data_IF_813701294748
#
_entry.id   IF_813701294748
#
_cell.length_a   1.000
_cell.length_b   1.000
_cell.length_c   1.000
_cell.angle_alpha   90.00
_cell.angle_beta   90.00
_cell.angle_gamma   90.00
#
_symmetry.space_group_name_H-M   'P 1'
#
loop_
_entity.id
_entity.type
_entity.pdbx_description
1 polymer ?
#
# COMPACT_ATOMS: atom_id res chain seq x y z
N UNK A 1 31.39 6.43 -4.56
CA UNK A 1 30.85 5.21 -4.10
C UNK A 1 29.95 4.20 -4.92
N UNK A 2 30.24 3.12 -5.35
CA UNK A 2 29.46 2.23 -6.10
C UNK A 2 28.04 2.00 -5.16
N UNK A 3 27.16 2.33 -5.52
CA UNK A 3 25.69 1.85 -4.50
C UNK A 3 25.71 0.34 -4.76
N UNK A 4 26.23 -0.14 -3.76
CA UNK A 4 26.36 -1.79 -3.60
C UNK A 4 24.28 -2.49 -4.30
N UNK A 5 24.77 -3.52 -5.21
CA UNK A 5 23.04 -3.68 -5.45
C UNK A 5 22.59 -4.22 -4.47
N UNK A 6 21.35 -3.67 -4.28
CA UNK A 6 20.25 -3.86 -3.59
C UNK A 6 19.91 -5.16 -3.58
N UNK A 7 20.00 -5.96 -2.15
CA UNK A 7 19.56 -7.69 -2.59
C UNK A 7 18.14 -8.03 -1.84
N UNK A 8 17.23 -8.23 -2.97
CA UNK A 8 15.79 -8.78 -2.59
C UNK A 8 15.25 -9.23 -1.36
N UNK A 9 16.77 -10.26 -1.37
CA UNK A 9 15.94 -11.36 -0.09
C UNK A 9 16.76 -10.65 1.34
N UNK A 10 17.50 -9.33 0.91
CA UNK A 10 17.99 -8.96 2.58
C UNK A 10 17.29 -8.96 3.57
N UNK A 11 15.58 -8.81 3.07
CA UNK A 11 14.74 -8.53 4.72
C UNK A 11 13.85 -9.20 3.49
N UNK A 12 12.59 -8.61 4.56
CA UNK A 12 11.27 -8.85 3.76
C UNK A 12 10.29 -7.68 5.05
N UNK A 13 9.30 -7.11 4.72
CA UNK A 13 8.80 -6.05 5.44
C UNK A 13 7.16 -6.01 5.13
N UNK A 14 6.36 -5.16 6.66
CA UNK A 14 5.11 -4.50 6.63
C UNK A 14 4.78 -3.10 6.86
N UNK A 15 4.06 -2.63 6.66
CA UNK A 15 3.82 -1.14 7.53
C UNK A 15 2.30 -1.05 7.34
N UNK A 16 2.11 -0.92 8.80
CA UNK A 16 0.87 -1.07 9.24
C UNK A 16 0.26 0.50 10.23
N UNK A 17 -0.80 0.50 10.14
CA UNK A 17 -1.12 1.96 11.36
C UNK A 17 -1.00 1.42 12.27
N UNK A 18 -1.12 2.26 13.28
CA UNK A 18 -1.42 2.02 14.85
C UNK A 18 -1.68 3.26 15.43
N UNK A 19 -2.14 3.23 16.61
CA UNK A 19 -2.95 4.16 17.38
C UNK A 19 -2.04 3.29 19.03
N UNK A 20 -1.86 4.35 19.56
CA UNK A 20 -0.68 4.26 20.99
C UNK A 20 -2.42 3.30 22.24
N UNK A 21 -3.43 3.31 21.87
CA UNK A 21 -4.62 3.45 22.87
C UNK A 21 -5.00 2.08 22.30
N UNK A 22 -5.21 2.02 20.82
CA UNK A 22 -5.92 1.07 20.02
C UNK A 22 -4.59 0.08 19.34
N UNK A 23 -3.64 -0.26 19.65
CA UNK A 23 -2.68 -0.87 19.44
C UNK A 23 -2.57 -0.80 17.37
N UNK A 24 -1.80 -1.94 16.79
CA UNK A 24 -1.87 -1.93 15.41
C UNK A 24 -3.39 -2.64 14.78
N UNK A 25 -3.67 -1.74 13.85
CA UNK A 25 -4.83 -1.92 12.53
C UNK A 25 -4.16 -3.42 11.78
N UNK A 26 -5.40 -4.33 11.83
CA UNK A 26 -5.38 -5.32 10.51
C UNK A 26 -3.87 -6.05 11.01
N UNK A 27 -2.97 -6.37 11.74
CA UNK A 27 -2.24 -6.86 12.37
C UNK A 27 -2.25 -8.38 11.74
N UNK A 28 -2.99 -9.06 11.82
CA UNK A 28 -3.36 -10.13 11.27
C UNK A 28 -2.90 -10.81 9.59
N UNK A 29 -3.48 -10.06 9.36
CA UNK A 29 -3.61 -9.88 7.19
C UNK A 29 -2.02 -9.47 6.80
N UNK A 30 -1.51 -7.82 7.87
CA UNK A 30 0.11 -7.79 7.32
C UNK A 30 1.09 -9.02 7.85
N UNK A 31 1.04 -9.53 8.90
CA UNK A 31 2.11 -10.29 9.05
C UNK A 31 1.81 -11.66 7.80
N UNK A 32 0.29 -12.12 7.89
CA UNK A 32 0.27 -13.34 7.11
C UNK A 32 0.83 -12.93 5.28
N UNK A 33 0.54 -12.00 5.07
CA UNK A 33 1.49 -11.56 3.75
C UNK A 33 2.84 -11.06 4.00
N UNK A 34 3.15 -11.10 5.68
CA UNK A 34 4.74 -10.75 5.80
C UNK A 34 5.45 -12.14 4.96
N UNK A 35 5.02 -12.98 6.23
CA UNK A 35 5.05 -14.44 5.91
C UNK A 35 5.22 -15.07 4.98
N UNK A 36 3.80 -14.87 4.02
CA UNK A 36 3.97 -15.70 2.32
C UNK A 36 5.13 -14.84 1.02
N UNK A 37 5.33 -13.26 1.67
CA UNK A 37 5.99 -12.86 0.80
C UNK A 37 8.04 -13.82 1.36
N UNK A 38 8.12 -13.81 2.33
CA UNK A 38 9.44 -14.50 2.90
C UNK A 38 9.54 -15.94 2.60
N UNK A 39 8.44 -16.58 2.50
CA UNK A 39 8.71 -17.63 1.68
C UNK A 39 9.13 -17.84 0.49
N UNK A 40 7.96 -16.54 -0.30
CA UNK A 40 8.37 -16.72 -2.36
C UNK A 40 9.90 -15.94 -1.97
N UNK A 41 10.17 -15.00 -0.93
CA UNK A 41 11.82 -14.40 -1.25
C UNK A 41 12.68 -15.90 -0.66
N UNK A 42 12.55 -16.41 0.19
CA UNK A 42 12.90 -17.95 0.24
C UNK A 42 13.82 -17.52 1.32
N UNK A 43 13.39 -16.72 2.54
CA UNK A 43 13.41 -16.17 3.79
C UNK A 43 12.77 -17.43 4.89
N UNK A 44 13.63 -17.59 5.51
CA UNK A 44 12.99 -18.53 6.66
C UNK A 44 11.39 -17.37 7.36
N UNK A 45 9.95 -17.99 6.90
CA UNK A 45 8.82 -16.92 7.52
C UNK A 45 8.05 -18.33 8.71
N UNK A 46 9.18 -19.02 9.40
CA UNK A 46 8.02 -19.97 9.90
C UNK A 46 8.11 -19.51 11.41
N UNK A 47 8.74 -18.31 11.79
CA UNK A 47 8.72 -17.75 13.62
C UNK A 47 8.45 -16.09 13.00
N UNK A 48 8.12 -15.88 12.00
CA UNK A 48 8.10 -14.49 11.71
C UNK A 48 6.54 -13.69 12.09
N UNK A 49 5.46 -14.04 12.59
CA UNK A 49 4.70 -13.29 13.01
C UNK A 49 4.86 -13.42 14.18
N UNK A 50 5.67 -14.77 15.70
CA UNK A 50 5.99 -14.71 16.73
C UNK A 50 6.35 -13.64 16.93
N UNK A 51 7.83 -13.53 16.11
CA UNK A 51 8.61 -12.82 16.29
C UNK A 51 7.80 -11.51 16.10
N UNK A 52 7.29 -11.16 15.05
CA UNK A 52 6.83 -9.70 14.77
C UNK A 52 6.40 -9.22 16.18
N UNK A 53 5.04 -9.80 16.66
CA UNK A 53 4.43 -9.84 17.99
C UNK A 53 4.92 -9.21 19.20
N UNK A 54 5.75 -10.36 19.30
CA UNK A 54 7.20 -10.01 20.03
C UNK A 54 8.03 -8.79 20.41
N UNK A 55 8.42 -8.54 19.48
CA UNK A 55 9.01 -7.22 19.18
C UNK A 55 8.23 -6.42 19.01
N UNK A 56 6.78 -6.39 18.45
CA UNK A 56 5.82 -4.58 18.55
C UNK A 56 5.60 -4.82 20.06
N UNK A 57 5.16 -5.54 20.87
CA UNK A 57 5.12 -5.59 22.40
C UNK A 57 6.48 -4.99 23.51
N UNK A 58 7.55 -5.45 22.65
CA UNK A 58 8.69 -4.85 23.46
C UNK A 58 9.32 -3.49 22.70
N UNK A 59 8.88 -3.17 21.76
CA UNK A 59 9.17 -1.74 21.48
C UNK A 59 8.26 -0.93 21.10
N UNK A 60 7.28 -0.06 22.21
CA UNK A 60 6.54 0.58 22.86
C UNK A 60 6.82 2.11 21.63
N UNK A 61 5.89 2.75 21.02
CA UNK A 61 5.73 3.35 20.17
C UNK A 61 6.38 4.66 20.91
N UNK A 62 6.66 5.53 19.91
CA UNK A 62 7.09 6.89 20.85
C UNK A 62 6.10 7.98 20.90
N UNK A 63 6.49 8.78 21.47
CA UNK A 63 5.60 10.00 21.81
C UNK A 63 4.25 10.56 20.72
N UNK A 64 4.32 9.75 19.58
CA UNK A 64 3.20 10.04 18.93
C UNK A 64 1.75 9.53 18.95
N UNK A 65 0.67 9.80 19.42
CA UNK A 65 -0.60 8.90 19.40
C UNK A 65 -1.40 8.16 18.19
N UNK A 66 -0.68 8.42 17.19
CA UNK A 66 -1.21 7.62 15.87
C UNK A 66 -0.04 7.94 14.41
N UNK A 67 0.03 6.69 13.79
CA UNK A 67 1.34 6.93 12.99
C UNK A 67 1.29 5.64 11.98
N UNK A 68 2.66 5.20 11.50
CA UNK A 68 2.85 4.00 10.87
C UNK A 68 3.78 3.47 11.47
N UNK A 69 3.57 1.71 11.50
CA UNK A 69 4.72 1.42 11.82
C UNK A 69 4.97 0.42 11.15
N UNK A 70 6.68 0.35 10.90
CA UNK A 70 7.00 -1.01 10.26
C UNK A 70 7.54 -1.84 10.59
N UNK A 71 7.42 -3.14 10.59
CA UNK A 71 7.81 -4.35 10.40
C UNK A 71 9.05 -4.90 9.41
N UNK A 72 10.52 -5.01 9.65
CA UNK A 72 10.88 -5.81 8.86
C UNK A 72 12.05 -6.80 9.61
N UNK A 73 11.84 -8.27 9.11
CA UNK A 73 12.69 -8.89 9.35
C UNK A 73 13.81 -9.24 7.94
N UNK A 74 15.22 -9.75 8.48
CA UNK A 74 16.48 -9.61 7.83
C UNK A 74 16.42 -11.36 7.47
N UNK A 75 16.80 -11.26 6.44
CA UNK A 75 17.40 -12.72 5.81
C UNK A 75 18.11 -13.49 7.23
N UNK A 76 18.62 -12.97 8.12
CA UNK A 76 19.55 -13.94 9.11
C UNK A 76 18.60 -13.43 10.43
N UNK A 77 17.41 -13.38 10.52
CA UNK A 77 15.62 -13.39 11.57
C UNK A 77 16.04 -12.30 12.15
N UNK A 78 16.42 -10.97 12.08
CA UNK A 78 16.88 -9.90 13.00
C UNK A 78 15.63 -9.12 12.83
N UNK A 79 14.69 -8.75 13.74
CA UNK A 79 13.54 -7.73 13.57
C UNK A 79 13.98 -6.60 13.62
N UNK A 80 13.31 -5.75 12.62
CA UNK A 80 13.50 -3.94 13.28
C UNK A 80 12.03 -3.53 13.48
N UNK A 81 11.99 -2.83 14.16
CA UNK A 81 10.36 -2.11 14.67
C UNK A 81 11.17 -0.44 14.50
N UNK A 82 10.08 0.13 13.03
CA UNK A 82 10.47 1.66 13.41
C UNK A 82 9.17 2.58 13.12
N UNK A 83 8.53 3.55 13.87
CA UNK A 83 7.89 4.19 14.15
C UNK A 83 8.06 5.21 13.26
N UNK A 84 6.62 6.14 12.71
CA UNK A 84 6.52 7.34 11.63
C UNK A 84 5.16 7.73 11.86
N UNK A 85 5.56 9.25 11.64
CA UNK A 85 4.33 9.90 11.31
C UNK A 85 3.17 9.80 10.10
N UNK A 86 1.92 9.99 10.02
CA UNK A 86 1.71 9.87 8.40
C UNK A 86 2.03 11.38 7.66
N UNK A 87 2.54 10.82 6.12
CA UNK A 87 2.95 11.85 5.52
C UNK A 87 2.23 12.41 4.32
N UNK A 88 1.00 11.18 4.06
CA UNK A 88 0.12 12.18 3.14
C UNK A 88 -1.35 12.57 4.00
N UNK A 89 -1.44 14.01 4.08
CA UNK A 89 -2.59 14.30 4.55
C UNK A 89 -3.60 15.02 4.16
N UNK A 90 -3.86 14.96 2.62
CA UNK A 90 -4.83 15.61 1.76
C UNK A 90 -5.56 14.25 1.13
N UNK A 91 -6.62 14.76 1.28
CA UNK A 91 -7.58 13.85 0.65
C UNK A 91 -7.43 13.72 -0.93
N UNK A 92 -7.36 14.79 -1.57
CA UNK A 92 -7.48 14.85 -3.14
C UNK A 92 -5.86 15.02 -3.62
N UNK A 93 -5.16 14.58 -4.37
CA UNK A 93 -3.77 14.37 -4.58
C UNK A 93 -3.33 14.85 -5.86
N UNK A 94 -2.27 14.96 -6.36
CA UNK A 94 -1.56 15.09 -7.83
C UNK A 94 -0.76 13.34 -8.17
N UNK A 95 -0.73 13.13 -8.71
CA UNK A 95 0.08 12.11 -9.21
C UNK A 95 1.25 12.30 -10.13
N UNK A 96 2.02 11.75 -10.25
CA UNK A 96 3.03 11.56 -11.89
C UNK A 96 3.27 9.96 -12.17
N UNK A 97 3.32 9.82 -13.29
CA UNK A 97 4.14 8.52 -13.91
C UNK A 97 5.99 8.47 -13.93
N UNK A 98 5.69 7.04 -13.52
CA UNK A 98 7.48 6.67 -13.10
C UNK A 98 7.45 5.37 -13.77
N UNK A 99 8.62 4.60 -14.85
CA UNK A 99 8.91 3.33 -14.52
C UNK A 99 8.78 2.79 -13.37
N UNK A 100 8.01 1.44 -13.49
CA UNK A 100 8.43 0.27 -12.52
C UNK A 100 9.56 -0.05 -12.75
N UNK A 101 9.78 -0.74 -11.62
CA UNK A 101 11.34 -2.09 -11.84
C UNK A 101 10.61 -3.40 -11.82
N UNK A 102 10.96 -3.81 -12.78
CA UNK A 102 10.76 -5.10 -13.20
C UNK A 102 11.57 -6.27 -12.38
N UNK A 103 10.93 -6.84 -11.84
CA UNK A 103 11.72 -7.65 -10.74
C UNK A 103 11.43 -9.27 -11.34
N UNK A 104 12.51 -10.15 -10.80
CA UNK A 104 12.08 -11.66 -11.67
C UNK A 104 10.85 -12.24 -10.48
N UNK A 105 10.14 -13.31 -11.45
CA UNK A 105 9.06 -13.98 -10.42
C UNK A 105 9.02 -14.28 -9.70
N UNK A 106 9.90 -14.61 -9.11
CA UNK A 106 10.33 -14.75 -7.22
C UNK A 106 9.84 -13.83 -6.01
N UNK A 107 10.51 -12.34 -7.10
CA UNK A 107 10.83 -11.07 -6.05
C UNK A 107 9.70 -10.29 -6.29
N UNK A 108 8.76 -10.39 -7.53
CA UNK A 108 7.67 -9.82 -8.16
C UNK A 108 6.56 -9.86 -7.22
N UNK A 109 5.66 -8.75 -6.89
CA UNK A 109 5.23 -8.51 -5.67
C UNK A 109 5.13 -8.36 -4.56
N UNK A 110 6.50 -8.45 -4.09
CA UNK A 110 6.53 -8.67 -2.79
C UNK A 110 7.16 -7.35 -2.29
N UNK A 111 6.70 -7.23 -0.89
CA UNK A 111 7.78 -6.31 0.09
C UNK A 111 9.13 -6.72 0.54
N UNK A 112 9.72 -6.50 -0.17
CA UNK A 112 11.34 -6.95 -0.29
C UNK A 112 12.63 -5.88 -0.14
N UNK A 113 14.05 -6.36 0.84
CA UNK A 113 14.88 -5.72 0.72
C UNK A 113 15.18 -4.38 0.28
N UNK A 114 15.22 -4.26 -1.42
CA UNK A 114 15.64 -4.05 -2.68
C UNK A 114 14.45 -3.05 -3.02
N UNK A 115 13.93 -1.97 -1.96
CA UNK A 115 12.94 -0.96 -1.97
C UNK A 115 13.60 0.38 -2.75
N UNK A 116 14.83 0.63 -3.07
CA UNK A 116 15.14 1.93 -3.37
C UNK A 116 14.57 2.57 -4.72
N UNK A 117 13.79 1.94 -5.81
CA UNK A 117 12.84 2.16 -6.53
C UNK A 117 12.30 2.71 -6.63
N UNK A 118 11.17 2.39 -5.35
CA UNK A 118 9.85 2.56 -4.97
C UNK A 118 10.23 4.04 -3.94
N UNK A 119 11.30 4.14 -3.37
CA UNK A 119 11.63 5.36 -2.54
C UNK A 119 12.07 6.55 -3.58
N UNK A 120 12.97 6.09 -4.26
CA UNK A 120 13.39 7.03 -5.91
C UNK A 120 12.04 7.76 -6.18
N UNK A 121 10.90 6.78 -6.96
CA UNK A 121 9.40 6.97 -7.38
C UNK A 121 8.54 8.48 -6.45
N UNK A 122 8.83 7.80 -4.91
CA UNK A 122 8.20 9.22 -4.12
C UNK A 122 8.98 10.07 -4.05
N UNK A 123 10.22 10.54 -4.38
CA UNK A 123 11.67 11.60 -4.54
C UNK A 123 11.44 11.98 -6.20
N UNK A 124 10.68 11.80 -6.77
CA UNK A 124 10.61 11.82 -8.13
C UNK A 124 9.26 13.27 -8.12
N UNK A 125 7.84 11.84 -7.70
CA UNK A 125 6.91 12.76 -7.41
C UNK A 125 6.91 14.20 -6.66
N UNK A 126 7.74 14.11 -5.56
CA UNK A 126 7.78 15.36 -4.76
C UNK A 126 8.86 16.03 -5.19
N UNK A 127 9.69 16.03 -6.15
CA UNK A 127 10.65 16.83 -7.28
C UNK A 127 9.37 17.62 -8.41
N UNK A 128 8.65 16.59 -8.80
CA UNK A 128 7.25 17.16 -9.36
C UNK A 128 6.72 17.84 -9.18
N UNK A 129 6.87 18.07 -7.66
CA UNK A 129 5.25 19.08 -6.90
C UNK A 129 4.27 18.13 -6.74
N UNK A 130 4.01 16.75 -6.86
CA UNK A 130 3.53 15.68 -6.99
C UNK A 130 3.18 14.89 -5.48
N UNK A 131 2.11 14.57 -5.15
CA UNK A 131 2.00 13.54 -4.39
C UNK A 131 2.42 12.11 -4.31
N UNK A 132 1.86 11.48 -5.50
CA UNK A 132 1.82 10.44 -5.52
C UNK A 132 2.91 9.98 -6.80
N UNK A 133 3.21 8.87 -6.82
CA UNK A 133 3.87 8.18 -7.69
C UNK A 133 3.78 6.88 -8.35
N UNK A 134 3.04 6.84 -9.55
CA UNK A 134 2.51 5.58 -10.13
C UNK A 134 3.23 4.80 -11.39
N UNK A 135 3.36 3.63 -10.73
CA UNK A 135 4.40 3.24 -11.36
C UNK A 135 4.20 2.19 -12.58
N UNK A 136 4.48 2.49 -13.65
CA UNK A 136 4.22 2.14 -15.17
C UNK A 136 5.20 0.97 -15.62
N UNK A 137 4.52 -0.16 -16.58
CA UNK A 137 4.74 -0.99 -17.05
C UNK A 137 3.98 -1.15 -17.90
N UNK A 138 4.62 -1.61 -19.21
CA UNK A 138 3.60 -1.99 -20.58
C UNK A 138 2.57 -0.94 -20.73
N UNK A 139 2.51 0.29 -20.91
CA UNK A 139 1.83 1.17 -20.87
C UNK A 139 0.49 1.48 -20.14
N UNK A 140 0.85 0.50 -18.68
CA UNK A 140 -0.21 0.23 -17.75
C UNK A 140 0.00 0.87 -16.54
N UNK A 141 -1.03 1.03 -15.36
CA UNK A 141 -0.58 1.29 -13.98
C UNK A 141 -0.35 -0.18 -13.43
N UNK A 142 0.88 -0.19 -12.80
CA UNK A 142 0.82 -1.48 -12.06
C UNK A 142 0.98 -1.20 -10.81
N UNK A 143 1.55 -0.46 -9.62
CA UNK A 143 1.27 0.25 -8.49
C UNK A 143 1.55 1.40 -8.42
N UNK A 144 1.24 2.11 -6.85
CA UNK A 144 2.07 2.80 -6.41
C UNK A 144 3.32 2.86 -5.81
N UNK A 145 4.07 4.29 -5.35
CA UNK A 145 4.92 4.41 -4.62
C UNK A 145 5.15 3.75 -3.48
N UNK A 146 3.47 4.17 -2.44
CA UNK A 146 2.97 3.48 -1.34
C UNK A 146 1.68 3.37 -1.40
N UNK A 147 1.06 3.24 -2.49
CA UNK A 147 -0.33 2.80 -2.65
C UNK A 147 -0.69 1.99 -3.78
N UNK A 148 -1.80 1.65 -3.46
CA UNK A 148 -2.59 0.47 -4.49
C UNK A 148 -3.74 2.16 -5.25
N UNK A 149 -3.29 1.95 -6.50
CA UNK A 149 -4.09 2.61 -7.61
C UNK A 149 -5.98 1.94 -7.65
N UNK A 150 -6.77 2.35 -7.69
CA UNK A 150 -7.98 1.87 -7.94
C UNK A 150 -8.77 2.79 -9.16
N UNK A 151 -9.52 2.35 -10.02
CA UNK A 151 -10.13 2.88 -10.89
C UNK A 151 -11.37 2.49 -10.80
N UNK A 152 -12.34 3.36 -11.47
CA UNK A 152 -14.15 3.35 -11.88
C UNK A 152 -13.48 3.73 -13.01
N UNK A 153 -14.35 2.66 -14.13
CA UNK A 153 -14.64 3.04 -15.51
C UNK A 153 -15.93 3.84 -15.56
N UNK A 154 -16.17 4.22 -16.78
CA UNK A 154 -17.73 4.74 -17.30
C UNK A 154 -18.83 3.95 -16.95
N UNK A 155 -18.89 2.80 -16.71
CA UNK A 155 -19.86 1.99 -16.61
C UNK A 155 -20.11 1.68 -14.85
N UNK A 156 -18.80 2.20 -13.98
CA UNK A 156 -18.83 2.11 -12.70
C UNK A 156 -18.47 1.01 -12.12
N UNK A 157 -17.20 0.22 -13.17
CA UNK A 157 -16.68 -1.57 -12.92
C UNK A 157 -15.85 -0.94 -12.00
N UNK A 158 -15.09 -1.14 -10.72
CA UNK A 158 -13.88 -1.00 -10.01
C UNK A 158 -13.00 -1.48 -10.89
N UNK A 159 -11.65 -1.31 -10.93
CA UNK A 159 -10.65 -1.85 -12.06
C UNK A 159 -9.23 -1.73 -10.33
N UNK A 160 -8.47 -3.17 -10.69
CA UNK A 160 -7.22 -2.97 -9.78
C UNK A 160 -6.23 -3.44 -11.07
N UNK A 161 -5.07 -3.32 -10.54
CA UNK A 161 -4.00 -4.12 -11.53
C UNK A 161 -4.18 -5.82 -10.94
N UNK A 162 -3.78 -6.24 -12.03
CA UNK A 162 -3.47 -7.81 -12.47
C UNK A 162 -1.99 -8.05 -12.35
N UNK A 163 -1.00 -7.25 -12.72
CA UNK A 163 0.35 -6.90 -12.76
C UNK A 163 1.42 -8.08 -11.47
N UNK A 164 1.84 -8.80 -12.23
CA UNK A 164 2.91 -9.71 -11.12
C UNK A 164 3.74 -8.23 -10.68
N UNK A 165 3.68 -7.58 -10.89
CA UNK A 165 4.75 -6.23 -9.74
C UNK A 165 3.84 -5.61 -8.86
N UNK A 166 2.58 -5.65 -9.27
CA UNK A 166 1.44 -5.23 -8.24
C UNK A 166 1.59 -5.89 -6.76
N UNK A 167 2.11 -5.22 -5.44
CA UNK A 167 2.11 -5.71 -4.29
C UNK A 167 0.75 -5.57 -3.72
N UNK A 168 0.27 -6.81 -3.41
CA UNK A 168 -1.27 -7.27 -2.48
C UNK A 168 -1.47 -6.32 -1.74
N UNK A 169 -2.63 -5.32 -1.57
CA UNK A 169 -2.88 -4.08 -1.18
C UNK A 169 -3.44 -4.81 0.32
N UNK A 170 -3.51 -4.94 1.38
CA UNK A 170 -4.48 -4.93 2.94
C UNK A 170 -5.46 -4.20 2.86
N UNK A 171 -5.08 -3.15 2.95
CA UNK A 171 -6.25 -2.30 2.52
C UNK A 171 -7.27 -2.46 1.44
N UNK A 172 -6.91 -2.42 0.42
CA UNK A 172 -8.08 -2.76 -0.84
C UNK A 172 -8.63 -4.42 -0.70
N UNK A 173 -7.98 -5.07 0.19
CA UNK A 173 -8.53 -6.86 0.35
C UNK A 173 -9.63 -6.08 1.25
N UNK A 174 -9.22 -5.40 2.36
CA UNK A 174 -10.13 -4.86 3.60
C UNK A 174 -11.68 -4.51 2.85
N UNK A 175 -11.48 -3.67 2.00
CA UNK A 175 -12.33 -2.96 1.11
C UNK A 175 -13.14 -3.66 0.45
N UNK A 176 -12.46 -4.36 -0.55
CA UNK A 176 -13.32 -5.42 -1.47
C UNK A 176 -14.25 -6.19 -1.01
N UNK A 177 -14.64 -6.61 0.09
CA UNK A 177 -16.01 -7.44 0.56
C UNK A 177 -16.86 -6.34 1.29
N UNK A 178 -16.81 -5.58 1.38
CA UNK A 178 -17.85 -4.30 1.59
C UNK A 178 -18.40 -3.47 0.08
N UNK A 179 -17.32 -3.22 -0.58
CA UNK A 179 -17.44 -3.06 -2.08
C UNK A 179 -18.38 -4.08 -2.57
N UNK A 180 -18.16 -5.38 -2.55
CA UNK A 180 -18.96 -6.50 -3.06
C UNK A 180 -20.82 -6.76 -2.35
N UNK A 181 -20.52 -5.93 -1.18
CA UNK A 181 -21.66 -6.68 -0.62
C UNK A 181 -22.69 -5.02 -0.46
N UNK A 182 -22.02 -4.16 -1.06
CA UNK A 182 -22.81 -2.92 -1.72
C UNK A 182 -23.12 -2.66 -3.18
N UNK A 183 -23.19 -3.65 -3.82
CA UNK A 183 -23.33 -4.31 -5.11
C UNK A 183 -22.16 -3.46 -6.27
N UNK A 184 -21.25 -3.51 -5.88
CA UNK A 184 -20.07 -2.53 -6.64
C UNK A 184 -19.13 -4.27 -7.68
N UNK A 185 -19.24 -3.71 -8.80
CA UNK A 185 -18.82 -4.63 -9.69
C UNK A 185 -17.17 -4.73 -9.53
N UNK A 186 -16.38 -5.14 -9.37
CA UNK A 186 -15.08 -5.60 -8.92
C UNK A 186 -14.10 -6.34 -9.58
N UNK A 187 -13.36 -6.27 -10.93
CA UNK A 187 -12.49 -6.51 -11.65
C UNK A 187 -10.72 -6.25 -11.38
N UNK A 188 -9.83 -7.41 -11.72
CA UNK A 188 -8.73 -7.44 -12.29
C UNK A 188 -8.28 -7.23 -13.49
N UNK A 189 -7.52 -6.51 -13.86
CA UNK A 189 -7.04 -5.48 -15.52
C UNK A 189 -5.95 -5.46 -15.34
N UNK A 190 -5.24 -4.52 -16.47
CA UNK A 190 -4.74 -3.66 -16.67
C UNK A 190 -5.02 -2.27 -17.09
N UNK A 191 -4.35 -1.57 -16.17
CA UNK A 191 -4.98 -0.12 -15.43
C UNK A 191 -4.25 0.56 -16.66
N UNK A 192 -4.55 0.19 -17.94
CA UNK A 192 -3.78 1.32 -19.41
C UNK A 192 -4.27 2.54 -19.61
N UNK A 193 -3.80 3.17 -20.36
CA UNK A 193 -4.06 4.38 -20.85
C UNK A 193 -5.20 5.04 -21.23
N UNK A 194 -5.81 3.84 -22.13
CA UNK A 194 -7.66 3.79 -22.29
C UNK A 194 -8.20 4.03 -21.17
N UNK A 195 -8.48 3.16 -19.99
CA UNK A 195 -9.15 2.85 -19.20
C UNK A 195 -8.57 4.29 -18.18
N UNK A 196 -7.81 4.72 -17.95
CA UNK A 196 -7.26 5.99 -16.97
C UNK A 196 -7.87 7.22 -17.84
N UNK A 197 -7.79 7.27 -18.92
CA UNK A 197 -8.60 8.49 -20.02
C UNK A 197 -9.65 8.40 -19.78
N UNK A 198 -10.84 7.57 -19.67
CA UNK A 198 -11.76 7.54 -19.76
C UNK A 198 -12.58 7.34 -18.50
N UNK A 199 -11.70 6.72 -17.18
CA UNK A 199 -12.37 6.83 -15.98
C UNK A 199 -13.08 7.79 -15.63
N UNK A 200 -14.16 7.19 -14.27
CA UNK A 200 -14.95 8.10 -14.01
C UNK A 200 -14.38 8.71 -12.29
N UNK A 201 -13.35 7.29 -11.96
CA UNK A 201 -12.66 8.19 -10.71
C UNK A 201 -12.01 7.36 -10.70
N UNK A 202 -9.91 7.84 -10.37
CA UNK A 202 -9.48 7.05 -9.69
C UNK A 202 -9.15 7.43 -8.28
N UNK A 203 -8.69 6.31 -7.31
CA UNK A 203 -8.41 6.54 -5.41
C UNK A 203 -7.09 5.41 -5.75
N UNK A 204 -6.18 6.40 -4.85
CA UNK A 204 -5.02 5.76 -4.18
C UNK A 204 -5.65 5.20 -2.90
N UNK A 205 -5.36 3.47 -2.51
CA UNK A 205 -5.61 2.81 -1.02
C UNK A 205 -4.50 2.44 -0.39
N UNK A 206 -3.93 2.35 0.76
CA UNK A 206 -2.92 2.24 1.50
C UNK A 206 -2.79 2.56 2.69
N UNK A 207 -2.42 1.59 3.44
CA UNK A 207 -2.07 2.01 5.01
C UNK A 207 -1.31 2.85 5.45
N UNK A 208 -0.38 3.91 4.71
CA UNK A 208 -0.26 4.69 5.00
C UNK A 208 -0.12 5.92 4.20
N UNK A 209 -1.37 5.53 3.00
CA UNK A 209 -2.11 6.38 2.70
C UNK A 209 -3.50 6.85 3.03
N UNK A 210 -4.11 5.59 3.54
CA UNK A 210 -5.79 6.25 3.96
C UNK A 210 -6.63 5.60 2.40
N UNK A 211 -7.31 6.54 2.05
CA UNK A 211 -7.95 6.44 1.01
C UNK A 211 -7.72 8.01 0.26
N UNK A 212 -7.64 8.17 -0.85
CA UNK A 212 -7.23 9.48 -1.22
C UNK A 212 -7.59 9.85 -2.91
N UNK A 213 -8.18 10.69 -3.10
CA UNK A 213 -8.58 10.68 -4.74
C UNK A 213 -7.57 11.27 -5.58
N UNK A 214 -7.33 10.64 -6.13
CA UNK A 214 -6.25 11.40 -7.75
C UNK A 214 -7.07 12.29 -8.75
N UNK A 215 -6.70 13.57 -8.73
CA UNK A 215 -6.97 14.82 -9.25
C UNK A 215 -6.59 14.84 -10.29
N UNK A 216 -5.14 14.73 -10.73
CA UNK A 216 -4.59 14.75 -11.63
C UNK A 216 -3.39 13.73 -12.17
N UNK A 217 -3.17 13.58 -13.20
CA UNK A 217 -1.58 12.86 -13.53
C UNK A 217 -1.31 13.42 -14.60
N UNK A 218 0.36 13.40 -14.17
CA UNK A 218 1.21 14.24 -14.85
C UNK A 218 0.80 15.56 -15.16
N UNK A 219 0.17 16.03 -14.72
CA UNK A 219 -0.74 17.61 -14.58
C UNK A 219 -2.07 17.59 -15.44
N UNK A 220 -2.76 16.34 -15.89
CA UNK A 220 -3.93 16.74 -16.88
C UNK A 220 -4.94 15.64 -15.93
N UNK A 221 -5.95 16.75 -15.41
CA UNK A 221 -7.34 16.04 -14.25
C UNK A 221 -7.65 15.08 -15.36
N UNK A 222 -7.83 14.31 -13.97
CA UNK A 222 -8.92 12.78 -14.34
C UNK A 222 -9.82 12.60 -13.84
N UNK A 223 -10.88 11.87 -14.28
CA UNK A 223 -12.14 11.29 -13.78
C UNK A 223 -13.12 12.46 -14.00
N UNK A 224 -14.53 12.29 -13.37
CA UNK A 224 -15.37 13.25 -13.92
C UNK A 224 -16.03 13.45 -12.37
N UNK A 225 -16.73 14.61 -12.86
CA UNK A 225 -17.36 15.28 -11.75
C UNK A 225 -18.87 14.24 -11.04
N UNK A 226 -18.97 14.34 -9.55
CA UNK A 226 -20.30 13.50 -9.48
C UNK A 226 -19.75 11.88 -9.00
N UNK A 227 -19.07 11.52 -9.30
CA UNK A 227 -18.59 9.97 -8.76
C UNK A 227 -18.01 9.72 -7.46
N UNK A 228 -18.45 8.92 -6.96
CA UNK A 228 -18.91 8.56 -5.31
C UNK A 228 -17.42 7.65 -4.73
N UNK A 229 -16.82 7.10 -5.42
CA UNK A 229 -15.96 5.85 -5.03
C UNK A 229 -15.03 6.24 -3.83
N UNK A 230 -14.38 7.68 -4.01
CA UNK A 230 -13.41 7.86 -2.81
C UNK A 230 -14.19 8.15 -1.69
N UNK A 231 -15.78 8.83 -1.48
CA UNK A 231 -16.40 8.69 0.03
C UNK A 231 -16.69 7.48 0.28
N UNK A 232 -16.91 6.55 -0.58
CA UNK A 232 -17.72 5.31 -0.41
C UNK A 232 -16.42 4.53 0.33
N UNK A 233 -14.80 4.54 -0.10
CA UNK A 233 -14.00 3.87 0.20
C UNK A 233 -13.41 4.58 1.29
N UNK A 234 -13.79 6.07 1.73
CA UNK A 234 -13.24 6.25 2.80
C UNK A 234 -14.25 6.36 4.30
N UNK A 235 -15.90 5.86 3.75
CA UNK A 235 -16.66 5.70 4.59
C UNK A 235 -16.27 4.10 5.38
N UNK A 236 -15.93 3.27 4.19
CA UNK A 236 -15.51 1.96 4.65
C UNK A 236 -14.59 1.42 5.38
N UNK A 237 -12.79 2.94 5.21
CA UNK A 237 -12.31 2.60 5.99
C UNK A 237 -12.46 3.48 7.26
N UNK A 238 -13.11 4.08 7.29
CA UNK A 238 -13.45 4.91 8.82
C UNK A 238 -14.31 3.74 9.69
N UNK A 239 -15.18 2.90 9.16
CA UNK A 239 -16.10 1.69 9.94
C UNK A 239 -14.91 0.70 10.10
N UNK A 240 -13.96 0.48 9.22
CA UNK A 240 -12.81 -0.60 9.40
C UNK A 240 -11.57 0.10 10.88
N UNK A 241 -11.60 1.06 11.10
CA UNK A 241 -10.61 1.79 12.45
C UNK A 241 -11.55 1.50 13.41
N UNK A 242 -13.27 2.17 12.95
CA UNK A 242 -14.27 2.34 14.42
C UNK A 242 -13.62 0.85 14.92
N UNK A 243 -13.67 -0.16 14.24
CA UNK A 243 -14.47 -1.63 14.67
C UNK A 243 -13.05 -1.96 15.88
N UNK A 244 -13.31 -1.85 16.75
CA UNK A 244 -12.22 -2.82 18.00
C UNK A 244 -11.27 -4.10 17.49
N UNK A 245 -12.45 -4.78 16.98
CA UNK A 245 -11.74 -6.08 16.74
C UNK A 245 -10.97 -6.28 15.51
N UNK A 246 -10.87 -4.93 14.69
CA UNK A 246 -9.62 -4.97 13.84
C UNK A 246 -8.64 -4.21 14.71
N UNK A 247 -8.17 -3.65 15.44
CA UNK A 247 -7.39 -3.33 16.76
C UNK A 247 -6.44 -4.78 17.43
N UNK A 248 -5.23 -4.45 17.52
CA UNK A 248 -4.88 -5.38 18.70
C UNK A 248 -4.97 -5.06 20.15
N UNK A 249 -5.35 -4.25 20.56
CA UNK A 249 -5.62 -3.56 22.09
C UNK A 249 -4.12 -2.34 22.45
N UNK A 250 -4.01 -1.47 23.02
CA UNK A 250 -3.36 -0.48 23.06
C UNK A 250 -2.19 -1.00 24.19
N UNK A 251 -0.74 -0.85 23.84
CA UNK A 251 0.70 -0.69 24.87
C UNK A 251 0.12 -0.16 26.55
N UNK A 252 -0.89 -0.09 26.51
CA UNK A 252 -1.26 0.31 28.04
C UNK A 252 -1.13 -1.08 29.13
#
# INVERSE_FOLDING_TARGET
MSEGVENPRSSVFTTMVFSKNRGVLLLKPHLNRMRDHATKLKIDGSSIVQQSVQNLLQNQPPEIDEGLVRIECSSTLQMKVNYRPFEIRNEYVDAVTVPSPVWPARVAGTKHGAWSAYRAAKLDANKAGADLALMIHEHSIVDGDRCTPVVMDEDGIIWFSDSPFSVESITLNALKSTLLAEGYHIQSGKLNERLVARCAEIVAVGSGTGVVKIESIDGEPVGQEGMNLFNTCKSMIEHIEDDPNNWTGGWG
#
